data_IF_226320344937
#
_entry.id   IF_226320344937
#
_cell.length_a   1.000
_cell.length_b   1.000
_cell.length_c   1.000
_cell.angle_alpha   90.00
_cell.angle_beta   90.00
_cell.angle_gamma   90.00
#
_symmetry.space_group_name_H-M   'P 1'
#
loop_
_entity.id
_entity.type
_entity.pdbx_description
1 polymer ?
#
# COMPACT_ATOMS: atom_id res chain seq x y z
N UNK A 1 -1.41 29.07 46.12
CA UNK A 1 -0.27 29.29 44.84
C UNK A 1 0.17 28.09 43.81
N UNK A 2 0.33 26.91 44.83
CA UNK A 2 0.94 25.45 44.27
C UNK A 2 -0.31 25.09 43.62
N UNK A 3 -1.24 24.91 44.16
CA UNK A 3 -2.16 24.47 43.51
C UNK A 3 -2.29 24.89 41.86
N UNK A 4 -2.60 25.81 41.76
CA UNK A 4 -2.75 26.74 40.15
C UNK A 4 -1.62 26.34 39.33
N UNK A 5 -0.30 25.96 39.92
CA UNK A 5 0.68 25.71 39.11
C UNK A 5 0.83 24.24 38.51
N UNK A 6 0.12 23.32 39.53
CA UNK A 6 0.25 22.12 39.00
C UNK A 6 -0.76 21.64 38.13
N UNK A 7 -2.33 22.63 38.22
CA UNK A 7 -3.09 22.91 37.07
C UNK A 7 -2.62 23.06 35.99
N UNK A 8 -1.95 24.17 35.97
CA UNK A 8 -1.34 24.57 34.55
C UNK A 8 -0.44 23.44 34.04
N UNK A 9 0.18 22.58 34.59
CA UNK A 9 1.16 21.41 34.49
C UNK A 9 0.61 20.61 34.06
N UNK A 10 -0.65 20.07 34.56
CA UNK A 10 -1.47 18.64 33.88
C UNK A 10 -2.27 19.18 32.72
N UNK A 11 -2.51 20.36 32.89
CA UNK A 11 -3.16 21.22 31.18
C UNK A 11 -2.16 20.98 30.33
N UNK A 12 -1.01 21.28 30.52
CA UNK A 12 0.19 21.76 29.70
C UNK A 12 0.26 20.26 28.87
N UNK A 13 0.60 19.19 30.18
CA UNK A 13 1.16 17.38 29.41
C UNK A 13 -0.07 17.09 28.91
N UNK A 14 -1.05 17.36 29.47
CA UNK A 14 -2.58 16.71 28.53
C UNK A 14 -2.40 17.44 26.90
N UNK A 15 -2.17 18.50 26.91
CA UNK A 15 -1.79 19.25 25.29
C UNK A 15 -0.54 18.28 24.70
N UNK A 16 0.38 18.76 25.21
CA UNK A 16 1.41 17.52 24.99
C UNK A 16 1.37 16.44 24.35
N UNK A 17 0.46 15.42 25.34
CA UNK A 17 0.08 14.02 24.97
C UNK A 17 -1.02 14.26 23.63
N UNK A 18 -2.05 15.26 23.65
CA UNK A 18 -2.93 14.94 22.51
C UNK A 18 -2.27 15.41 21.34
N UNK A 19 -1.46 16.55 21.21
CA UNK A 19 -0.16 16.80 20.09
C UNK A 19 0.69 15.44 19.62
N UNK A 20 1.01 15.10 20.75
CA UNK A 20 1.81 13.90 20.52
C UNK A 20 1.00 12.53 20.12
N UNK A 21 0.13 12.85 19.34
CA UNK A 21 -0.66 11.68 18.69
C UNK A 21 -0.94 12.04 17.66
N UNK A 22 -0.74 13.13 16.91
CA UNK A 22 -1.02 13.74 15.53
C UNK A 22 0.48 14.44 14.91
N UNK A 23 1.86 13.20 15.23
CA UNK A 23 2.79 13.35 14.83
C UNK A 23 2.59 12.59 13.25
N UNK A 24 2.36 13.25 12.40
CA UNK A 24 2.80 12.70 10.97
C UNK A 24 2.23 11.76 10.29
N UNK A 25 0.76 11.75 9.89
CA UNK A 25 0.21 11.34 8.60
C UNK A 25 -0.17 12.36 7.43
N UNK A 26 0.07 12.74 6.86
CA UNK A 26 -0.49 13.81 5.12
C UNK A 26 -1.46 13.07 4.66
N UNK A 27 -2.65 12.56 5.58
CA UNK A 27 -3.80 11.81 4.84
C UNK A 27 -4.77 12.77 4.61
N UNK A 28 -4.38 12.79 2.54
CA UNK A 28 -4.45 13.26 1.62
C UNK A 28 -5.78 12.34 1.90
N UNK A 29 -7.08 13.58 2.69
CA UNK A 29 -8.34 12.50 2.83
C UNK A 29 -9.24 13.60 1.36
N UNK A 30 -8.91 13.21 -0.01
CA UNK A 30 -9.45 13.38 -0.74
C UNK A 30 -10.24 12.85 -1.44
N UNK A 31 -11.88 13.03 -1.41
CA UNK A 31 -12.79 12.79 -2.37
C UNK A 31 -12.17 11.29 -3.87
N UNK A 32 -13.28 10.36 -4.22
CA UNK A 32 -12.78 9.80 -5.66
C UNK A 32 -12.96 10.81 -6.79
N UNK A 33 -13.48 12.06 -6.63
CA UNK A 33 -13.51 12.99 -7.45
C UNK A 33 -12.44 13.88 -7.46
N UNK A 34 -11.96 14.25 -6.18
CA UNK A 34 -10.76 14.75 -6.60
C UNK A 34 -9.84 13.94 -7.13
N UNK A 35 -9.66 12.72 -6.97
CA UNK A 35 -8.83 11.71 -7.50
C UNK A 35 -8.63 11.39 -9.37
N UNK A 36 -10.08 11.83 -9.68
CA UNK A 36 -10.88 12.32 -11.12
C UNK A 36 -9.81 13.42 -12.02
N UNK A 37 -10.59 14.36 -10.84
CA UNK A 37 -9.28 15.51 -11.52
C UNK A 37 -8.01 15.72 -11.27
N UNK A 38 -7.27 15.09 -10.70
CA UNK A 38 -6.03 15.45 -10.28
C UNK A 38 -5.07 14.21 -11.70
N UNK A 39 -6.60 13.16 -12.38
CA UNK A 39 -5.77 12.94 -13.83
C UNK A 39 -6.08 13.40 -14.61
N UNK A 40 -7.20 14.63 -15.04
CA UNK A 40 -7.68 15.56 -15.57
C UNK A 40 -5.92 16.53 -15.81
N UNK A 41 -6.07 17.10 -14.31
CA UNK A 41 -4.64 17.37 -14.29
C UNK A 41 -3.73 16.79 -14.62
N UNK A 42 -3.16 16.18 -14.82
CA UNK A 42 -2.04 15.24 -15.34
C UNK A 42 -0.89 15.04 -14.06
N UNK A 43 -1.19 15.31 -12.78
CA UNK A 43 -0.66 15.30 -11.75
C UNK A 43 -0.90 13.50 -11.28
N UNK A 44 -0.06 13.07 -11.62
CA UNK A 44 -0.26 11.63 -11.67
C UNK A 44 0.45 10.65 -10.97
N UNK A 45 1.23 11.70 -10.18
CA UNK A 45 1.88 11.61 -8.96
C UNK A 45 1.08 11.93 -7.61
N UNK A 46 0.31 12.91 -7.77
CA UNK A 46 -0.35 13.30 -6.17
C UNK A 46 -1.92 11.73 -6.60
N UNK A 47 -2.23 11.56 -7.52
CA UNK A 47 -3.20 11.08 -8.39
C UNK A 47 -3.09 9.32 -7.52
N UNK A 48 -1.40 8.82 -7.91
CA UNK A 48 -1.21 7.58 -7.39
C UNK A 48 -1.12 7.37 -5.67
N UNK A 49 -0.54 8.79 -5.35
CA UNK A 49 -0.94 8.83 -3.57
C UNK A 49 -2.40 9.01 -2.77
N UNK A 50 -2.99 9.60 -3.78
CA UNK A 50 -4.46 9.55 -3.10
C UNK A 50 -5.43 8.47 -3.30
N UNK A 51 -5.00 7.62 -4.21
CA UNK A 51 -5.59 6.53 -4.53
C UNK A 51 -5.05 5.28 -3.40
N UNK A 52 -3.53 5.47 -3.23
CA UNK A 52 -2.98 4.66 -2.15
C UNK A 52 -3.65 4.79 -0.88
N UNK A 53 -3.93 6.29 -0.14
CA UNK A 53 -4.77 6.53 0.88
C UNK A 53 -5.68 6.39 1.03
N UNK A 54 -6.92 6.12 -0.14
CA UNK A 54 -8.17 5.65 -0.24
C UNK A 54 -8.02 4.05 -0.27
N UNK A 55 -7.42 3.34 -0.70
CA UNK A 55 -7.46 1.83 -0.98
C UNK A 55 -6.55 1.65 0.88
N UNK A 56 -6.01 2.44 1.50
CA UNK A 56 -5.83 2.14 2.59
C UNK A 56 -7.06 2.31 3.64
N UNK A 57 -7.61 3.39 3.36
CA UNK A 57 -8.97 3.17 4.04
C UNK A 57 -10.03 1.87 3.77
N UNK A 58 -9.95 1.83 2.52
CA UNK A 58 -10.92 0.82 1.93
C UNK A 58 -10.04 0.09 0.30
N UNK A 59 -9.57 -1.70 1.26
CA UNK A 59 -8.36 -1.96 0.08
C UNK A 59 -9.44 -2.97 -1.10
N UNK A 60 -11.00 -2.64 -1.04
CA UNK A 60 -11.56 -2.89 -2.02
C UNK A 60 -12.08 -2.22 -2.82
N UNK A 61 -11.74 -1.06 -2.59
CA UNK A 61 -12.47 0.23 -3.39
C UNK A 61 -12.72 0.26 -5.02
N UNK A 62 -13.27 -0.30 -5.97
CA UNK A 62 -12.96 -0.64 -7.14
C UNK A 62 -12.85 0.60 -7.81
N UNK A 63 -13.44 2.07 -7.16
CA UNK A 63 -12.93 3.56 -7.88
C UNK A 63 -11.61 3.63 -7.13
N UNK A 64 -11.30 3.26 -6.24
CA UNK A 64 -10.19 4.10 -5.66
C UNK A 64 -9.09 3.07 -6.67
N UNK A 65 -9.08 2.27 -7.15
CA UNK A 65 -8.13 0.73 -7.55
C UNK A 65 -8.36 1.47 -9.08
N UNK A 66 -9.24 2.00 -9.64
CA UNK A 66 -9.75 2.54 -11.31
C UNK A 66 -8.30 3.98 -11.20
N UNK A 67 -8.59 4.78 -9.78
CA UNK A 67 -7.77 5.92 -10.17
C UNK A 67 -6.08 5.35 -10.19
N UNK A 68 -6.21 4.49 -9.29
CA UNK A 68 -4.48 3.89 -9.28
C UNK A 68 -4.09 3.62 -10.18
N UNK A 69 -4.66 2.90 -11.02
CA UNK A 69 -4.57 2.03 -12.43
C UNK A 69 -4.24 3.20 -13.37
N UNK A 70 -5.26 3.66 -13.62
CA UNK A 70 -5.22 5.17 -14.93
C UNK A 70 -3.87 6.05 -14.16
N UNK A 71 -3.46 6.63 -12.62
CA UNK A 71 -2.32 7.28 -12.59
C UNK A 71 -1.16 6.33 -12.95
N UNK A 72 -0.89 4.99 -12.81
CA UNK A 72 0.20 4.17 -13.28
C UNK A 72 0.53 4.63 -14.79
N UNK A 73 -1.06 4.57 -15.65
CA UNK A 73 -0.60 4.38 -17.06
C UNK A 73 -0.30 5.90 -18.01
N UNK A 74 -0.83 6.83 -16.38
CA UNK A 74 -0.08 8.70 -16.82
C UNK A 74 1.38 8.44 -16.26
N UNK A 75 1.76 8.06 -15.40
CA UNK A 75 3.39 8.04 -15.05
C UNK A 75 4.07 7.21 -15.86
N UNK A 76 3.59 6.01 -16.29
CA UNK A 76 3.82 5.16 -17.58
C UNK A 76 4.35 5.92 -19.03
N UNK A 77 3.32 6.69 -19.76
CA UNK A 77 3.28 7.56 -20.61
C UNK A 77 4.30 9.23 -20.56
N UNK A 78 4.51 9.37 -19.35
CA UNK A 78 5.30 10.49 -18.55
C UNK A 78 6.95 9.94 -18.74
N UNK A 79 6.86 8.79 -18.00
CA UNK A 79 8.52 8.28 -17.89
C UNK A 79 8.99 7.63 -19.48
N UNK A 80 7.78 7.32 -20.39
CA UNK A 80 8.01 6.91 -21.64
C UNK A 80 8.75 8.10 -22.86
N UNK A 81 8.38 9.89 -22.04
CA UNK A 81 8.16 10.89 -22.88
C UNK A 81 9.44 11.30 -22.54
N UNK A 82 10.14 10.95 -21.35
CA UNK A 82 11.16 11.13 -20.52
C UNK A 82 12.68 10.30 -20.92
N UNK A 83 12.31 9.58 -21.74
CA UNK A 83 12.99 8.37 -22.36
C UNK A 83 13.52 7.20 -21.26
N UNK A 84 12.74 6.91 -20.22
CA UNK A 84 13.18 6.27 -19.16
C UNK A 84 12.03 4.92 -19.33
N UNK A 85 12.28 3.84 -20.26
CA UNK A 85 11.75 3.21 -20.68
C UNK A 85 11.61 1.73 -19.71
N UNK A 86 12.56 1.59 -18.87
CA UNK A 86 12.63 0.83 -17.98
C UNK A 86 11.90 0.91 -16.79
N UNK A 87 11.53 2.05 -16.32
CA UNK A 87 10.70 2.60 -15.10
C UNK A 87 8.71 2.43 -15.92
N UNK A 88 9.12 3.01 -17.30
CA UNK A 88 7.57 3.22 -17.61
C UNK A 88 6.88 1.52 -17.81
N UNK A 89 7.87 0.76 -17.70
CA UNK A 89 7.59 -0.73 -18.30
C UNK A 89 6.93 -1.27 -17.12
N UNK A 90 7.80 -1.12 -15.78
CA UNK A 90 7.55 -1.23 -14.43
C UNK A 90 6.13 -1.14 -14.23
N UNK A 91 5.49 0.64 -14.26
CA UNK A 91 4.27 1.14 -14.15
C UNK A 91 3.42 0.31 -15.01
N UNK A 92 3.55 0.50 -16.37
CA UNK A 92 2.64 -0.66 -17.72
C UNK A 92 2.09 -2.24 -16.85
N UNK A 93 3.06 -2.89 -16.38
CA UNK A 93 3.30 -3.62 -15.44
C UNK A 93 2.57 -4.07 -14.09
N UNK A 94 2.46 -2.72 -13.70
CA UNK A 94 1.57 -3.10 -12.28
C UNK A 94 -0.13 -2.53 -12.65
N UNK A 95 -0.11 -1.74 -13.76
CA UNK A 95 -1.47 -1.39 -14.09
C UNK A 95 -2.29 -2.57 -15.05
N UNK A 96 -1.06 -3.91 -15.59
CA UNK A 96 -1.37 -4.73 -16.60
C UNK A 96 -2.14 -5.79 -15.30
N UNK A 97 -1.48 -5.84 -14.36
CA UNK A 97 -2.15 -6.85 -12.86
C UNK A 97 -3.44 -6.73 -12.31
N UNK A 98 -3.76 -5.24 -12.69
CA UNK A 98 -4.87 -5.01 -12.21
C UNK A 98 -5.99 -4.98 -13.36
N UNK A 99 -5.86 -4.76 -14.64
CA UNK A 99 -6.84 -4.74 -15.78
C UNK A 99 -5.63 -5.53 -16.86
N UNK A 100 -5.91 -6.67 -17.14
CA UNK A 100 -5.52 -7.93 -18.01
C UNK A 100 -6.19 -7.58 -19.19
N UNK A 101 -7.44 -7.13 -19.26
CA UNK A 101 -8.36 -7.32 -20.28
C UNK A 101 -8.10 -5.93 -21.34
N UNK A 102 -7.52 -5.04 -20.82
CA UNK A 102 -7.59 -3.71 -21.29
C UNK A 102 -5.76 -4.44 -22.37
N UNK A 103 -6.78 -4.04 -23.94
CA UNK A 103 -6.40 -4.13 -25.38
C UNK A 103 -5.11 -3.11 -25.44
N UNK A 104 -5.25 -1.69 -25.02
CA UNK A 104 -4.39 -0.74 -24.85
C UNK A 104 -3.24 -0.74 -24.23
N UNK A 105 -3.45 -1.19 -23.00
CA UNK A 105 -2.26 -1.56 -22.16
C UNK A 105 -1.12 -2.70 -22.69
N UNK A 106 -2.16 -3.59 -22.90
CA UNK A 106 -0.74 -4.65 -23.72
C UNK A 106 -0.34 -4.48 -25.05
N UNK A 107 -0.79 -3.41 -25.84
CA UNK A 107 -0.33 -2.86 -26.95
C UNK A 107 0.53 -1.75 -26.47
N UNK A 108 0.91 -0.95 -25.45
CA UNK A 108 1.87 -0.36 -25.08
C UNK A 108 3.17 -0.85 -25.09
N UNK A 109 2.75 -1.90 -23.49
CA UNK A 109 3.89 -2.84 -23.37
C UNK A 109 4.51 -3.35 -24.45
N UNK A 110 4.07 -3.61 -25.46
CA UNK A 110 4.56 -4.50 -26.44
C UNK A 110 5.34 -3.78 -27.57
N UNK A 111 4.89 -2.39 -27.82
CA UNK A 111 5.72 -1.30 -28.46
C UNK A 111 6.73 -0.89 -27.46
N UNK A 112 7.03 -0.98 -26.10
CA UNK A 112 7.78 -0.92 -25.35
C UNK A 112 9.15 -1.96 -25.27
N UNK A 113 8.35 -3.11 -25.18
CA UNK A 113 9.15 -4.18 -25.69
C UNK A 113 9.66 -4.55 -27.15
N UNK A 114 8.90 -3.73 -28.00
CA UNK A 114 9.72 -3.61 -29.49
C UNK A 114 10.42 -2.27 -29.92
N UNK A 115 10.34 -2.00 -29.25
CA UNK A 115 11.40 -0.49 -28.80
C UNK A 115 13.25 -1.65 -28.35
N UNK A 116 13.85 -2.09 -29.04
CA UNK A 116 15.15 -2.17 -29.01
C UNK A 116 15.55 -1.68 -28.31
N UNK A 117 16.31 -1.72 -27.00
CA UNK A 117 17.31 -0.67 -26.06
C UNK A 117 18.46 -0.24 -27.17
N UNK A 118 18.00 1.25 -28.08
CA UNK A 118 19.35 2.21 -28.04
C UNK A 118 19.93 2.17 -27.52
N UNK A 119 20.58 1.10 -26.71
CA UNK A 119 22.46 0.93 -26.13
C UNK A 119 22.64 0.70 -27.65
N UNK A 120 23.45 1.86 -28.01
CA UNK A 120 24.48 1.99 -28.86
C UNK A 120 25.32 1.02 -28.37
N UNK A 121 25.56 -0.28 -28.49
CA UNK A 121 26.83 -1.46 -28.65
C UNK A 121 26.79 -1.97 -30.02
N UNK A 122 27.95 -1.91 -30.06
CA UNK A 122 28.43 -2.45 -31.68
C UNK A 122 27.97 -3.53 -32.36
N UNK A 123 27.66 -3.12 -33.55
CA UNK A 123 27.93 -4.62 -34.41
C UNK A 123 29.10 -5.76 -34.15
N UNK A 124 28.93 -6.65 -33.89
CA UNK A 124 30.07 -8.25 -34.38
C UNK A 124 28.64 -8.99 -34.66
N UNK A 125 28.98 -9.56 -36.25
CA UNK A 125 28.25 -11.04 -36.73
C UNK A 125 29.07 -12.22 -36.09
N UNK A 126 28.18 -12.93 -36.75
CA UNK A 126 28.97 -14.24 -36.94
C UNK A 126 28.06 -15.90 -36.00
N UNK A 127 27.92 -16.77 -36.44
CA UNK A 127 27.82 -17.99 -35.94
C UNK A 127 26.14 -18.52 -36.60
N UNK A 128 26.51 -19.75 -37.51
CA UNK A 128 24.88 -20.45 -37.98
C UNK A 128 25.40 -21.23 -37.40
N UNK A 129 24.72 -22.49 -37.67
CA UNK A 129 24.70 -23.75 -37.09
C UNK A 129 24.24 -24.28 -35.45
N UNK A 130 23.27 -25.07 -35.44
CA UNK A 130 23.24 -26.44 -35.81
C UNK A 130 22.06 -27.15 -35.60
N UNK A 131 21.56 -27.74 -36.93
CA UNK A 131 20.45 -28.58 -36.60
C UNK A 131 20.58 -30.24 -35.69
N UNK A 132 19.45 -30.06 -34.09
CA UNK A 132 19.85 -30.67 -33.36
C UNK A 132 18.83 -31.29 -32.93
N UNK A 133 17.89 -32.38 -33.32
CA UNK A 133 16.21 -33.07 -33.18
C UNK A 133 16.80 -33.17 -31.56
N UNK A 134 15.77 -31.67 -30.91
CA UNK A 134 15.85 -31.99 -28.99
C UNK A 134 14.10 -32.87 -28.86
N UNK A 135 14.32 -34.17 -28.85
CA UNK A 135 12.89 -34.81 -28.38
C UNK A 135 12.71 -34.18 -27.13
N UNK A 136 11.29 -33.86 -27.55
CA UNK A 136 10.74 -33.17 -26.62
C UNK A 136 10.21 -34.00 -25.02
N UNK A 137 11.33 -33.74 -24.61
CA UNK A 137 11.32 -34.43 -22.90
C UNK A 137 10.43 -33.06 -22.02
N UNK A 138 9.36 -33.13 -22.65
CA UNK A 138 8.31 -31.83 -21.91
C UNK A 138 7.98 -32.12 -20.42
N UNK A 139 7.87 -33.18 -19.97
CA UNK A 139 6.99 -33.71 -18.99
C UNK A 139 7.90 -34.37 -17.49
N UNK A 140 9.21 -34.35 -17.29
CA UNK A 140 9.86 -34.40 -16.13
C UNK A 140 10.36 -32.94 -16.05
N UNK A 141 10.66 -32.12 -16.33
CA UNK A 141 11.47 -30.73 -15.15
C UNK A 141 10.01 -30.27 -15.31
N UNK A 142 8.69 -29.73 -16.05
CA UNK A 142 7.56 -29.19 -15.70
C UNK A 142 6.92 -29.80 -14.71
N UNK A 143 6.73 -31.20 -14.64
CA UNK A 143 6.35 -31.67 -13.48
C UNK A 143 6.85 -31.30 -12.34
N UNK A 144 8.25 -31.45 -12.30
CA UNK A 144 8.61 -31.13 -10.83
C UNK A 144 8.86 -29.72 -10.35
N UNK A 145 8.82 -28.71 -11.48
CA UNK A 145 8.68 -27.24 -10.86
C UNK A 145 7.12 -26.90 -10.43
N UNK A 146 6.31 -27.37 -11.10
CA UNK A 146 4.69 -27.46 -10.64
C UNK A 146 4.66 -28.15 -9.22
N UNK A 147 5.44 -29.17 -9.06
CA UNK A 147 5.18 -29.42 -7.30
C UNK A 147 5.89 -29.23 -6.41
N UNK A 148 6.70 -28.44 -6.91
CA UNK A 148 7.83 -27.05 -6.37
C UNK A 148 7.13 -26.10 -6.11
N UNK A 149 6.60 -25.66 -7.23
CA UNK A 149 5.36 -24.01 -6.81
C UNK A 149 4.42 -24.39 -6.07
N UNK A 150 4.00 -25.69 -5.97
CA UNK A 150 2.53 -26.23 -4.83
C UNK A 150 3.13 -26.33 -3.62
N UNK A 151 4.45 -26.86 -3.17
CA UNK A 151 5.31 -26.87 -2.22
C UNK A 151 5.08 -25.57 -1.36
N UNK A 152 5.97 -24.63 -2.31
CA UNK A 152 6.27 -22.77 -1.69
C UNK A 152 4.53 -22.61 -1.57
N UNK A 153 3.62 -22.70 -2.38
CA UNK A 153 2.76 -21.65 -1.98
C UNK A 153 1.82 -22.18 -1.14
N UNK A 154 2.02 -23.87 -0.51
CA UNK A 154 1.38 -24.56 0.29
C UNK A 154 1.91 -23.42 1.98
N UNK A 155 3.19 -24.16 1.80
CA UNK A 155 3.63 -23.37 2.68
C UNK A 155 3.61 -22.04 3.23
N UNK A 156 3.68 -21.14 2.18
CA UNK A 156 2.88 -19.69 2.33
C UNK A 156 1.87 -19.79 3.03
N UNK A 157 0.96 -20.31 2.43
CA UNK A 157 -0.28 -20.74 2.65
C UNK A 157 -0.55 -20.84 4.15
N UNK A 158 0.06 -21.75 4.54
CA UNK A 158 0.12 -22.11 6.08
C UNK A 158 1.17 -21.09 7.25
N UNK A 159 1.66 -20.46 6.39
CA UNK A 159 2.20 -19.42 7.01
C UNK A 159 1.36 -18.16 6.84
N UNK A 160 0.81 -17.95 6.19
CA UNK A 160 0.07 -16.51 6.44
C UNK A 160 -1.23 -16.90 7.31
N UNK A 161 -1.65 -18.34 7.59
CA UNK A 161 -2.31 -18.97 8.19
C UNK A 161 -2.27 -18.44 10.03
N UNK A 162 -0.79 -19.40 10.16
CA UNK A 162 -0.32 -19.08 11.34
C UNK A 162 -0.38 -17.78 11.95
N UNK A 163 -0.01 -16.39 10.96
CA UNK A 163 0.19 -15.15 11.52
C UNK A 163 -0.91 -14.43 11.27
N UNK A 164 -2.10 -14.46 10.92
CA UNK A 164 -3.47 -14.21 11.30
C UNK A 164 -3.87 -14.87 12.19
N UNK A 165 -3.53 -15.78 12.46
CA UNK A 165 -4.28 -16.49 14.12
C UNK A 165 -3.21 -16.11 15.23
N UNK A 166 -2.33 -15.74 14.96
CA UNK A 166 -1.40 -14.96 16.02
C UNK A 166 -1.42 -13.48 16.49
N UNK A 167 -1.73 -13.03 14.91
CA UNK A 167 -2.58 -11.66 14.98
C UNK A 167 -3.93 -11.43 15.65
N UNK A 168 -4.82 -12.28 15.43
CA UNK A 168 -5.79 -12.46 16.23
C UNK A 168 -5.79 -12.51 17.88
N UNK A 169 -5.19 -13.15 18.18
CA UNK A 169 -4.59 -13.41 19.58
C UNK A 169 -4.11 -12.14 20.13
N UNK A 170 -3.25 -11.44 19.33
CA UNK A 170 -2.30 -9.94 19.58
C UNK A 170 -3.50 -9.18 19.71
N UNK A 171 -4.64 -9.10 18.92
CA UNK A 171 -5.74 -8.14 18.67
C UNK A 171 -6.75 -8.39 20.01
N UNK A 172 -7.07 -9.40 20.26
CA UNK A 172 -7.60 -9.68 21.53
C UNK A 172 -7.32 -9.28 22.77
N UNK A 173 -6.10 -9.98 23.10
CA UNK A 173 -4.95 -9.28 24.33
C UNK A 173 -4.97 -7.48 24.46
N UNK A 174 -4.78 -7.17 22.66
CA UNK A 174 -5.05 -5.32 23.07
C UNK A 174 -6.49 -4.84 22.99
N UNK A 175 -7.36 -5.28 22.52
CA UNK A 175 -8.75 -4.79 22.86
C UNK A 175 -8.97 -5.19 24.39
N UNK A 176 -8.98 -6.07 25.05
CA UNK A 176 -8.79 -6.51 26.20
C UNK A 176 -7.90 -5.16 27.46
N UNK A 177 -6.91 -4.81 27.21
CA UNK A 177 -5.98 -3.95 27.77
C UNK A 177 -6.73 -2.26 27.61
N UNK A 178 -7.35 -2.28 26.18
CA UNK A 178 -7.82 -0.67 25.94
C UNK A 178 -9.13 -0.80 26.51
N UNK A 179 -9.99 -1.81 26.91
CA UNK A 179 -11.11 -1.79 27.69
C UNK A 179 -10.84 -0.96 29.04
N UNK A 180 -10.16 -2.09 29.57
CA UNK A 180 -9.81 -2.07 31.49
C UNK A 180 -8.65 -0.62 31.35
N UNK A 181 -7.96 0.18 30.03
CA UNK A 181 -7.73 1.23 30.27
C UNK A 181 -8.90 2.41 30.68
N UNK A 182 -10.27 2.11 29.34
CA UNK A 182 -10.87 3.09 29.14
C UNK A 182 -11.76 2.66 30.35
N UNK A 183 -12.11 1.60 31.11
CA UNK A 183 -12.74 1.52 32.95
C UNK A 183 -11.98 2.26 33.94
N UNK A 184 -10.58 2.25 34.01
CA UNK A 184 -10.57 3.23 34.32
C UNK A 184 -9.75 4.31 34.58
N UNK A 185 -10.01 5.33 32.97
CA UNK A 185 -10.13 6.68 32.96
C UNK A 185 -11.32 7.20 33.60
N UNK A 186 -12.58 6.12 33.05
CA UNK A 186 -13.97 6.70 33.25
C UNK A 186 -14.30 6.49 34.94
N UNK A 187 -13.40 5.78 35.62
CA UNK A 187 -13.63 5.77 36.76
C UNK A 187 -12.81 7.03 38.02
N UNK A 188 -11.52 7.04 37.41
CA UNK A 188 -11.12 8.16 37.39
C UNK A 188 -11.66 9.91 37.82
N UNK A 189 -12.02 9.96 36.37
CA UNK A 189 -12.90 11.02 35.86
C UNK A 189 -14.58 11.16 37.43
N UNK A 190 -15.18 9.88 37.22
CA UNK A 190 -16.22 10.29 37.75
C UNK A 190 -15.95 10.24 39.64
N UNK A 191 -14.69 10.02 40.20
CA UNK A 191 -13.66 10.57 41.03
C UNK A 191 -13.24 11.19 41.49
N UNK A 192 -13.36 12.44 40.12
CA UNK A 192 -12.82 13.97 40.09
C UNK A 192 -14.16 14.89 39.94
N UNK A 193 -15.33 14.22 39.47
CA UNK A 193 -16.47 14.80 38.99
C UNK A 193 -17.20 14.85 40.75
N UNK A 194 -16.63 14.08 41.44
CA UNK A 194 -17.72 13.45 42.61
C UNK A 194 -16.70 14.80 43.57
N UNK A 195 -15.59 14.48 43.58
CA UNK A 195 -14.37 15.40 44.68
C UNK A 195 -14.68 17.19 43.96
N UNK A 196 -15.21 17.07 42.68
CA UNK A 196 -16.02 18.73 42.33
C UNK A 196 -17.26 19.22 43.07
N UNK A 197 -18.19 18.50 42.84
CA UNK A 197 -19.44 18.47 43.63
C UNK A 197 -19.40 18.39 45.12
N UNK A 198 -18.71 17.91 45.60
CA UNK A 198 -18.46 17.77 47.19
C UNK A 198 -17.94 18.86 47.86
N UNK A 199 -16.82 19.66 46.71
CA UNK A 199 -16.04 21.14 46.78
C UNK A 199 -17.46 22.35 46.29
N UNK A 200 -17.92 21.93 45.79
CA UNK A 200 -18.88 22.94 45.12
C UNK A 200 -19.90 23.17 46.68
N UNK A 201 -20.27 21.97 46.89
CA UNK A 201 -21.71 22.22 48.08
C UNK A 201 -21.05 22.47 49.40
N UNK A 202 -19.84 23.00 49.62
CA UNK A 202 -19.13 23.30 51.05
C UNK A 202 -18.94 24.86 51.24
#
# INVERSE_FOLDING_TARGET
MKSIFQIILYALLFIILSFGLSSEENVMAGSHEDGERLLEESQYAKAENLAISLLTNNPSDPKAEFILTRAWIGLAREEKKRGNYDRAKQFFQKAYLKWPLNQELKAEIENLRKIPSQRNFGQSGFGKGSSSNTVILLDSEIYRSVQDIKEELNSILLQSKVFNQENERISSKEKFYQIALICLTLFSLANLIFTFLLWIRR
#
